data_IF_692026434726
#
_entry.id   IF_692026434726
#
_cell.length_a   1.000
_cell.length_b   1.000
_cell.length_c   1.000
_cell.angle_alpha   90.00
_cell.angle_beta   90.00
_cell.angle_gamma   90.00
#
_symmetry.space_group_name_H-M   'P 1'
#
loop_
_entity.id
_entity.type
_entity.pdbx_description
1 polymer ?
#
# COMPACT_ATOMS: atom_id res chain seq x y z
N UNK A 1 3.00 -6.84 13.81
CA UNK A 1 4.05 -7.58 11.98
C UNK A 1 4.49 -7.98 12.88
N UNK A 2 4.59 -9.55 12.48
CA UNK A 2 5.58 -10.31 13.31
C UNK A 2 6.87 -10.78 12.86
N UNK A 3 6.88 -9.86 11.51
CA UNK A 3 8.20 -9.46 11.13
C UNK A 3 8.13 -8.21 10.45
N UNK A 4 9.58 -7.93 10.10
CA UNK A 4 10.12 -6.47 9.62
C UNK A 4 10.37 -6.56 8.41
N UNK A 5 9.94 -6.01 7.22
CA UNK A 5 10.20 -5.33 5.64
C UNK A 5 11.05 -4.47 6.38
N UNK A 6 12.62 -4.37 5.94
CA UNK A 6 13.35 -2.96 5.80
C UNK A 6 14.37 -3.00 4.65
N UNK A 7 14.69 -1.32 4.41
CA UNK A 7 15.73 -0.97 3.48
C UNK A 7 16.96 -0.72 4.71
N UNK A 8 17.11 -0.27 5.63
CA UNK A 8 18.16 0.12 6.03
C UNK A 8 19.43 -0.83 6.02
N UNK A 9 20.41 -0.70 6.49
CA UNK A 9 21.55 -0.73 6.75
C UNK A 9 21.65 -1.80 7.18
N UNK A 10 22.83 -2.72 6.64
CA UNK A 10 23.51 -4.70 7.26
C UNK A 10 23.41 -4.19 8.72
N UNK A 11 24.02 -3.03 9.31
CA UNK A 11 23.93 -2.63 10.31
C UNK A 11 22.53 -2.69 11.25
N UNK A 12 21.74 -1.86 10.66
CA UNK A 12 20.46 -1.97 11.29
C UNK A 12 19.61 -2.82 11.38
N UNK A 13 19.74 -4.09 10.41
CA UNK A 13 19.69 -5.60 9.96
C UNK A 13 19.50 -6.25 11.06
N UNK A 14 21.44 -5.90 11.78
CA UNK A 14 21.75 -6.98 12.57
C UNK A 14 21.11 -6.35 14.01
N UNK A 15 21.02 -5.30 14.46
CA UNK A 15 20.55 -4.96 15.46
C UNK A 15 19.21 -5.13 15.62
N UNK A 16 18.21 -5.23 14.95
CA UNK A 16 16.92 -5.59 15.12
C UNK A 16 16.82 -7.49 14.97
N UNK A 17 17.45 -8.11 14.28
CA UNK A 17 17.62 -9.64 14.66
C UNK A 17 18.24 -10.18 16.14
N UNK A 18 19.16 -9.17 16.08
CA UNK A 18 19.78 -9.42 17.76
C UNK A 18 18.58 -9.33 18.75
N UNK A 19 17.89 -8.03 18.80
CA UNK A 19 16.67 -8.20 19.53
C UNK A 19 15.79 -9.09 19.09
N UNK A 20 15.88 -9.76 18.37
CA UNK A 20 14.93 -11.62 18.20
C UNK A 20 13.76 -11.21 16.85
N UNK A 21 13.64 -10.21 16.24
CA UNK A 21 12.86 -9.62 15.40
C UNK A 21 13.00 -9.95 14.09
N UNK A 22 11.77 -11.04 13.63
CA UNK A 22 12.20 -11.41 12.46
C UNK A 22 12.52 -10.44 11.50
N UNK A 23 13.71 -10.33 10.53
CA UNK A 23 13.80 -9.51 9.64
C UNK A 23 13.51 -9.66 8.12
N UNK A 24 13.23 -8.87 7.38
CA UNK A 24 13.41 -8.80 5.85
C UNK A 24 14.32 -7.81 5.09
N UNK A 25 15.42 -8.06 4.34
CA UNK A 25 15.99 -7.36 3.41
C UNK A 25 15.25 -6.74 2.30
N UNK A 26 15.94 -5.72 1.39
CA UNK A 26 15.78 -5.62 0.21
C UNK A 26 16.60 -5.38 -0.51
N UNK A 27 17.15 -6.05 -1.60
CA UNK A 27 18.16 -6.08 -2.51
C UNK A 27 17.43 -5.64 -4.17
N UNK A 28 18.68 -4.84 -4.82
CA UNK A 28 18.29 -4.72 -6.35
C UNK A 28 17.53 -2.94 -6.65
N UNK A 29 16.57 -2.91 -6.90
CA UNK A 29 16.21 -1.68 -7.45
C UNK A 29 15.16 -1.52 -5.93
N UNK A 30 15.81 -0.80 -4.91
CA UNK A 30 15.09 -0.05 -4.03
C UNK A 30 14.37 1.33 -4.33
N UNK A 31 13.10 1.56 -4.42
CA UNK A 31 12.46 2.26 -5.24
C UNK A 31 13.05 3.91 -4.69
N UNK A 32 13.22 3.88 -3.21
CA UNK A 32 13.22 4.72 -2.23
C UNK A 32 14.41 5.62 -2.30
N UNK A 33 15.56 4.44 -2.79
CA UNK A 33 16.85 5.03 -2.80
C UNK A 33 17.18 5.60 -4.33
N UNK A 34 16.73 5.38 -5.10
CA UNK A 34 16.48 5.37 -6.89
C UNK A 34 17.47 6.71 -6.82
N UNK A 35 17.43 8.01 -6.24
CA UNK A 35 18.52 9.04 -6.48
C UNK A 35 19.88 8.39 -6.14
N UNK A 36 20.23 7.66 -5.39
CA UNK A 36 21.42 7.19 -5.05
C UNK A 36 22.33 6.31 -6.00
N UNK A 37 21.25 5.31 -6.14
CA UNK A 37 21.52 4.30 -7.88
C UNK A 37 21.69 4.72 -9.12
N UNK A 38 20.95 6.00 -9.22
CA UNK A 38 21.36 6.77 -10.88
C UNK A 38 19.76 6.59 -11.43
N UNK A 39 18.69 6.32 -10.90
CA UNK A 39 16.81 6.69 -10.89
C UNK A 39 16.39 4.85 -11.01
N UNK A 40 15.83 4.70 -11.66
CA UNK A 40 14.98 3.26 -11.88
C UNK A 40 15.52 2.64 -12.84
N UNK A 41 16.36 1.58 -12.25
CA UNK A 41 17.28 0.25 -13.38
C UNK A 41 16.75 -0.78 -12.87
N UNK A 42 17.46 -2.08 -13.80
CA UNK A 42 17.71 -2.82 -13.63
C UNK A 42 18.97 -3.42 -12.88
N UNK A 43 19.28 -4.46 -12.29
CA UNK A 43 20.11 -4.62 -11.33
C UNK A 43 20.94 -6.21 -11.65
N UNK A 44 21.78 -6.58 -11.81
CA UNK A 44 22.62 -8.08 -12.05
C UNK A 44 22.66 -8.26 -13.68
N UNK A 45 22.85 -7.32 -14.29
CA UNK A 45 22.96 -7.44 -15.65
C UNK A 45 24.23 -7.48 -16.39
N UNK A 46 25.18 -7.67 -15.89
CA UNK A 46 26.78 -8.23 -15.82
C UNK A 46 27.14 -9.15 -14.65
N UNK A 47 28.15 -10.17 -14.85
CA UNK A 47 28.36 -10.93 -13.75
C UNK A 47 28.92 -9.88 -12.75
N UNK A 48 29.49 -9.12 -12.50
CA UNK A 48 30.45 -8.06 -11.72
C UNK A 48 29.00 -7.69 -10.86
N UNK A 49 27.80 -7.16 -11.41
CA UNK A 49 26.73 -6.55 -10.46
C UNK A 49 26.04 -7.58 -10.11
N UNK A 50 25.82 -8.86 -10.68
CA UNK A 50 25.56 -10.27 -10.06
C UNK A 50 26.11 -10.81 -8.54
N UNK A 51 27.21 -10.91 -9.10
CA UNK A 51 28.20 -10.60 -7.96
C UNK A 51 28.46 -10.40 -6.59
N UNK A 52 28.12 -8.78 -6.72
CA UNK A 52 28.01 -7.78 -5.85
C UNK A 52 26.54 -7.94 -5.14
N UNK A 53 25.66 -8.55 -5.65
CA UNK A 53 24.00 -8.63 -5.04
C UNK A 53 24.60 -9.94 -4.02
N UNK A 54 25.04 -10.84 -5.17
CA UNK A 54 25.51 -12.31 -4.05
C UNK A 54 26.40 -12.23 -2.88
N UNK A 55 27.02 -11.22 -2.86
CA UNK A 55 28.00 -10.85 -1.58
C UNK A 55 27.25 -9.76 -0.63
N UNK A 56 26.19 -8.63 -1.41
CA UNK A 56 25.09 -8.29 -0.18
C UNK A 56 24.32 -8.96 0.34
N UNK A 57 23.85 -9.81 -0.57
CA UNK A 57 22.56 -10.96 0.03
C UNK A 57 23.30 -11.91 1.25
N UNK A 58 24.47 -11.94 1.10
CA UNK A 58 25.17 -12.90 2.44
C UNK A 58 25.56 -12.13 3.28
N UNK A 59 25.86 -11.07 3.19
CA UNK A 59 26.08 -9.67 4.21
C UNK A 59 24.28 -9.71 4.67
N UNK A 60 23.09 -9.68 4.37
CA UNK A 60 21.91 -9.58 5.11
C UNK A 60 21.87 -11.56 5.44
N UNK A 61 22.36 -12.61 5.30
CA UNK A 61 22.40 -13.34 5.60
C UNK A 61 23.09 -13.22 7.50
N UNK A 62 24.46 -13.06 6.69
CA UNK A 62 25.46 -12.66 7.93
C UNK A 62 24.92 -11.46 9.11
N UNK A 63 23.83 -10.88 8.61
CA UNK A 63 23.02 -9.80 9.86
C UNK A 63 21.82 -10.77 10.37
N UNK A 64 21.86 -11.51 10.07
CA UNK A 64 20.31 -12.76 10.66
C UNK A 64 19.21 -11.95 10.02
N UNK A 65 18.95 -11.62 9.24
CA UNK A 65 17.72 -11.55 7.80
C UNK A 65 16.90 -12.90 7.80
N UNK A 66 15.67 -13.61 7.57
CA UNK A 66 15.32 -14.31 7.44
C UNK A 66 14.72 -14.51 5.82
N UNK A 67 14.71 -13.65 5.23
CA UNK A 67 14.10 -12.97 4.03
C UNK A 67 14.99 -11.86 3.02
N UNK A 68 14.77 -12.02 1.61
CA UNK A 68 15.34 -10.83 0.99
C UNK A 68 14.70 -11.04 0.06
N UNK A 69 13.83 -9.25 -0.50
CA UNK A 69 13.63 -8.80 -1.29
C UNK A 69 14.44 -8.59 -2.36
N UNK A 70 13.71 -9.16 -3.61
CA UNK A 70 14.85 -8.83 -4.77
C UNK A 70 14.32 -8.23 -6.05
N UNK A 71 14.04 -6.82 -5.95
CA UNK A 71 13.51 -5.95 -7.31
C UNK A 71 14.45 -6.07 -8.63
N UNK A 72 13.37 -5.83 -9.72
CA UNK A 72 14.23 -5.78 -11.12
C UNK A 72 15.83 -6.05 -11.71
N UNK A 73 15.51 -7.21 -10.71
CA UNK A 73 17.03 -8.10 -11.39
C UNK A 73 17.02 -9.30 -12.21
N UNK A 74 18.04 -9.17 -12.72
CA UNK A 74 18.28 -10.47 -14.29
C UNK A 74 17.97 -11.99 -13.60
N UNK A 75 16.77 -12.62 -14.50
CA UNK A 75 16.39 -13.77 -14.24
C UNK A 75 17.48 -14.69 -13.73
N UNK A 76 18.33 -14.84 -14.99
CA UNK A 76 19.92 -15.48 -14.67
C UNK A 76 20.43 -15.22 -13.59
N UNK A 77 21.21 -13.97 -12.73
CA UNK A 77 21.12 -13.91 -12.02
C UNK A 77 20.85 -14.55 -10.37
N UNK A 78 19.13 -14.51 -10.70
CA UNK A 78 18.14 -14.63 -9.46
C UNK A 78 18.37 -16.52 -9.53
N UNK A 79 18.20 -16.50 -11.00
CA UNK A 79 18.54 -18.53 -11.05
C UNK A 79 19.75 -19.01 -9.94
N UNK A 80 21.01 -17.88 -10.27
CA UNK A 80 22.45 -18.89 -9.82
C UNK A 80 22.10 -18.21 -8.20
N UNK A 81 21.71 -17.11 -7.84
CA UNK A 81 22.02 -16.62 -6.34
C UNK A 81 21.27 -17.39 -5.33
N UNK A 82 19.61 -17.52 -6.37
CA UNK A 82 18.83 -17.96 -4.87
C UNK A 82 19.29 -19.27 -4.35
N UNK A 83 19.29 -20.32 -4.88
CA UNK A 83 19.86 -21.20 -4.23
C UNK A 83 21.14 -21.86 -3.59
N UNK A 84 21.63 -20.38 -3.25
CA UNK A 84 23.12 -20.39 -2.68
C UNK A 84 23.00 -19.92 -1.40
N UNK A 85 22.16 -19.02 -1.02
CA UNK A 85 21.50 -19.09 0.27
C UNK A 85 20.63 -19.30 1.28
N UNK A 86 20.76 -19.29 2.38
CA UNK A 86 19.90 -19.46 3.19
C UNK A 86 18.10 -18.81 3.37
N UNK A 87 18.40 -17.71 2.79
CA UNK A 87 17.30 -16.62 2.93
C UNK A 87 16.25 -17.17 1.90
N UNK A 88 15.06 -17.21 2.20
CA UNK A 88 13.74 -17.05 1.43
C UNK A 88 14.02 -15.60 0.41
N UNK A 89 14.10 -15.99 -0.54
CA UNK A 89 14.20 -14.89 -1.45
C UNK A 89 12.91 -14.25 -2.02
N UNK A 90 12.68 -13.25 -2.53
CA UNK A 90 11.20 -12.73 -3.17
C UNK A 90 11.37 -12.08 -4.22
N UNK A 91 10.99 -12.70 -5.22
CA UNK A 91 11.14 -11.29 -6.75
C UNK A 91 10.24 -10.56 -6.69
N UNK A 92 10.37 -9.55 -7.27
CA UNK A 92 9.52 -8.54 -8.18
C UNK A 92 10.13 -8.06 -9.05
N UNK A 93 9.25 -8.49 -10.33
CA UNK A 93 9.92 -8.28 -11.74
C UNK A 93 11.39 -8.86 -11.93
N UNK A 94 11.73 -9.91 -11.29
CA UNK A 94 13.16 -10.78 -10.91
C UNK A 94 13.12 -11.99 -11.75
N UNK A 95 12.11 -12.39 -12.29
CA UNK A 95 11.83 -13.73 -13.07
C UNK A 95 11.14 -14.67 -11.76
N UNK A 96 11.48 -15.80 -12.56
CA UNK A 96 10.53 -17.13 -11.64
C UNK A 96 11.35 -17.98 -11.10
N UNK A 97 12.27 -17.74 -10.28
CA UNK A 97 13.80 -18.69 -10.05
C UNK A 97 13.85 -18.33 -8.77
N UNK A 98 13.31 -17.46 -8.02
CA UNK A 98 13.43 -16.78 -6.73
C UNK A 98 12.08 -17.63 -5.52
N UNK A 99 11.68 -18.12 -4.49
CA UNK A 99 11.20 -18.83 -3.75
C UNK A 99 9.91 -18.87 -3.74
N UNK A 100 9.78 -16.83 -3.59
CA UNK A 100 8.70 -16.50 -3.72
C UNK A 100 8.41 -15.67 -4.49
N UNK A 101 7.12 -15.56 -5.67
CA UNK A 101 7.07 -14.18 -6.44
C UNK A 101 5.84 -13.51 -5.92
N UNK A 102 6.27 -12.20 -6.11
CA UNK A 102 4.93 -11.64 -5.57
C UNK A 102 4.73 -10.46 -6.60
N UNK A 103 3.94 -9.52 -6.77
CA UNK A 103 3.23 -8.56 -7.39
C UNK A 103 2.59 -7.73 -6.30
N UNK A 104 2.71 -6.58 -6.33
CA UNK A 104 1.39 -5.47 -5.80
C UNK A 104 -0.19 -6.12 -6.40
N UNK A 105 -0.92 -5.48 -5.05
CA UNK A 105 -2.56 -6.08 -5.44
C UNK A 105 -3.07 -5.14 -6.27
N UNK A 106 -2.93 -4.42 -6.31
CA UNK A 106 -3.03 -2.88 -7.13
C UNK A 106 -2.85 -3.47 -9.04
N UNK A 107 -1.61 -3.66 -9.00
CA UNK A 107 -0.87 -3.99 -10.66
C UNK A 107 -1.78 -5.27 -10.81
N UNK A 108 -1.59 -6.32 -9.83
CA UNK A 108 -2.35 -7.85 -10.12
C UNK A 108 -3.68 -7.63 -10.36
N UNK A 109 -4.60 -6.96 -9.79
CA UNK A 109 -5.74 -6.83 -9.98
C UNK A 109 -6.07 -5.40 -11.42
N UNK A 110 -5.02 -4.70 -11.71
CA UNK A 110 -5.08 -3.91 -13.13
C UNK A 110 -6.02 -2.61 -12.09
N UNK A 111 -5.54 -1.71 -11.65
CA UNK A 111 -6.06 -0.60 -10.99
C UNK A 111 -5.07 0.17 -10.60
N UNK A 112 -3.54 -0.13 -11.13
CA UNK A 112 -2.84 0.86 -11.63
C UNK A 112 -3.02 1.86 -13.00
N UNK A 113 -2.85 2.97 -13.28
CA UNK A 113 -3.06 3.12 -14.35
C UNK A 113 -1.58 3.71 -15.36
N UNK A 114 -0.24 3.45 -14.68
CA UNK A 114 0.63 3.39 -15.26
C UNK A 114 1.62 2.06 -14.60
N UNK A 115 1.41 1.39 -14.98
CA UNK A 115 2.35 -0.09 -13.81
C UNK A 115 3.25 -0.42 -14.07
N UNK A 116 4.30 -0.43 -13.46
CA UNK A 116 5.94 -0.87 -13.91
C UNK A 116 5.84 -2.38 -14.86
N UNK A 117 6.69 -1.78 -15.69
CA UNK A 117 7.02 -2.78 -16.44
C UNK A 117 6.92 -4.58 -16.53
N UNK A 118 7.34 -4.81 -15.09
CA UNK A 118 7.03 -6.07 -14.94
C UNK A 118 5.50 -6.70 -14.10
N UNK A 119 4.97 -5.48 -13.79
CA UNK A 119 3.55 -5.75 -13.22
C UNK A 119 2.54 -6.35 -14.39
N UNK A 120 1.56 -6.94 -14.54
CA UNK A 120 0.60 -8.00 -15.38
C UNK A 120 -0.91 -8.15 -14.67
N UNK A 121 -1.51 -7.44 -15.12
CA UNK A 121 -3.07 -7.22 -14.73
C UNK A 121 -3.82 -8.18 -15.47
N UNK A 122 -4.51 -8.92 -13.87
CA UNK A 122 -5.12 -10.15 -14.02
C UNK A 122 -7.23 -9.35 -13.89
N UNK A 123 -7.17 -8.60 -13.65
CA UNK A 123 -8.60 -7.95 -13.14
C UNK A 123 -8.44 -6.50 -14.09
N UNK A 124 -10.02 -5.87 -14.07
CA UNK A 124 -9.92 -4.84 -14.50
C UNK A 124 -10.35 -3.84 -13.17
N UNK A 125 -9.66 -3.58 -12.29
CA UNK A 125 -10.38 -2.83 -10.79
C UNK A 125 -10.30 -1.74 -11.89
N UNK A 126 -9.70 -0.76 -12.41
CA UNK A 126 -9.50 0.61 -12.83
C UNK A 126 -11.34 0.52 -13.34
N UNK A 127 -11.56 -0.12 -14.30
CA UNK A 127 -13.23 -0.64 -14.84
C UNK A 127 -13.80 -0.34 -14.02
N UNK A 128 -13.88 -1.21 -12.88
CA UNK A 128 -14.64 -1.81 -11.74
C UNK A 128 -15.09 -0.20 -11.13
N UNK A 129 -13.42 0.34 -10.63
CA UNK A 129 -13.48 1.20 -9.66
C UNK A 129 -14.38 2.70 -10.77
N UNK A 130 -14.38 3.51 -11.95
CA UNK A 130 -14.72 4.00 -12.71
C UNK A 130 -16.60 3.86 -12.87
N UNK A 131 -16.58 2.37 -12.68
CA UNK A 131 -18.52 2.65 -12.58
C UNK A 131 -18.75 2.57 -10.95
N UNK A 132 -18.06 2.20 -9.97
CA UNK A 132 -18.62 2.83 -8.69
C UNK A 132 -18.19 3.89 -8.30
N UNK A 133 -17.80 4.91 -9.03
CA UNK A 133 -17.48 6.32 -9.27
C UNK A 133 -18.60 6.82 -10.00
N UNK A 134 -18.92 6.46 -10.94
CA UNK A 134 -19.91 7.04 -11.74
C UNK A 134 -21.92 6.91 -10.91
N UNK A 135 -21.56 5.81 -10.20
CA UNK A 135 -22.34 5.41 -9.30
C UNK A 135 -22.48 6.39 -7.45
N UNK A 136 -21.91 6.71 -7.06
CA UNK A 136 -21.37 7.65 -5.78
C UNK A 136 -21.26 8.79 -6.70
N UNK A 137 -20.99 9.39 -7.86
CA UNK A 137 -21.06 10.82 -8.17
C UNK A 137 -23.14 11.01 -8.47
N UNK A 138 -23.38 9.92 -9.60
CA UNK A 138 -24.78 10.04 -9.13
C UNK A 138 -25.91 9.97 -7.66
N UNK A 139 -25.59 9.26 -7.11
CA UNK A 139 -25.82 9.62 -5.71
C UNK A 139 -25.77 10.95 -4.72
N UNK A 140 -24.66 11.63 -5.12
CA UNK A 140 -24.74 12.71 -4.50
C UNK A 140 -25.22 13.88 -5.18
N UNK A 141 -25.53 13.37 -6.39
CA UNK A 141 -25.85 14.93 -7.32
C UNK A 141 -27.31 14.51 -6.79
N UNK A 142 -28.44 13.48 -6.82
CA UNK A 142 -29.49 12.90 -6.46
C UNK A 142 -29.48 13.44 -5.16
N UNK A 143 -28.19 12.97 -3.61
CA UNK A 143 -28.59 13.88 -2.67
C UNK A 143 -28.92 15.49 -2.72
N UNK A 144 -27.77 16.36 -3.11
CA UNK A 144 -27.57 17.29 -3.67
C UNK A 144 -28.79 17.92 -3.97
N UNK A 145 -29.42 17.60 -4.90
CA UNK A 145 -30.77 17.90 -5.50
C UNK A 145 -31.50 17.91 -4.85
N UNK A 146 -31.95 16.19 -4.12
CA UNK A 146 -33.57 16.72 -2.95
C UNK A 146 -33.01 17.54 -1.54
N UNK A 147 -31.89 17.56 -1.39
CA UNK A 147 -31.69 18.91 -0.50
C UNK A 147 -31.67 20.36 -1.00
N UNK A 148 -31.69 20.53 -2.47
CA UNK A 148 -32.03 22.06 -2.64
C UNK A 148 -33.54 22.20 -2.51
N UNK A 149 -34.16 20.78 -2.89
CA UNK A 149 -35.46 21.03 -3.10
C UNK A 149 -36.54 21.21 -2.40
N UNK A 150 -35.59 20.61 -1.07
CA UNK A 150 -36.64 20.80 0.54
C UNK A 150 -37.05 19.06 0.28
N UNK A 151 -36.92 18.39 -0.69
CA UNK A 151 -37.53 16.94 -0.87
C UNK A 151 -36.69 15.82 0.52
N UNK A 152 -35.37 16.22 0.88
CA UNK A 152 -34.64 15.98 1.75
C UNK A 152 -33.99 16.74 2.78
N UNK A 153 -34.06 16.73 4.39
CA UNK A 153 -34.98 15.07 4.72
C UNK A 153 -36.64 15.84 4.69
N UNK A 154 -37.28 14.96 4.67
CA UNK A 154 -38.82 14.48 4.43
C UNK A 154 -39.38 14.18 6.06
N UNK A 155 -40.92 13.76 6.37
CA UNK A 155 -41.04 13.13 7.33
C UNK A 155 -40.86 12.07 7.79
N UNK A 156 -40.32 11.28 7.13
CA UNK A 156 -40.29 9.76 7.48
C UNK A 156 -38.15 9.75 7.84
N UNK A 157 -38.08 10.41 7.51
CA UNK A 157 -36.10 10.63 7.99
C UNK A 157 -35.97 11.91 8.54
N UNK A 158 -36.92 12.94 9.04
CA UNK A 158 -37.22 13.34 10.35
C UNK A 158 -37.98 12.79 11.60
N UNK A 159 -37.40 13.15 12.97
CA UNK A 159 -38.04 12.97 13.97
C UNK A 159 -38.72 14.47 14.59
N UNK A 160 -39.95 14.23 14.90
CA UNK A 160 -40.42 15.42 15.71
C UNK A 160 -40.59 14.89 17.05
N UNK A 161 -40.98 16.70 17.84
CA UNK A 161 -41.36 16.43 19.37
C UNK A 161 -42.60 15.87 19.32
N UNK A 162 -42.89 15.30 20.38
CA UNK A 162 -44.22 14.46 21.11
C UNK A 162 -45.21 15.86 21.41
N UNK A 163 -46.18 15.87 21.10
CA UNK A 163 -47.51 16.59 21.10
C UNK A 163 -47.13 17.34 22.48
N UNK A 164 -47.15 18.71 22.08
CA UNK A 164 -47.03 19.64 23.81
C UNK A 164 -45.66 20.17 23.83
N UNK A 165 -45.04 19.28 23.23
CA UNK A 165 -43.01 19.81 24.31
C UNK A 165 -42.53 20.87 23.17
N UNK A 166 -43.07 21.03 22.10
CA UNK A 166 -42.91 22.42 21.20
C UNK A 166 -43.05 24.08 21.92
N UNK A 167 -44.64 23.90 22.56
CA UNK A 167 -44.61 25.05 22.92
C UNK A 167 -43.90 25.56 24.55
N UNK A 168 -43.69 24.45 25.27
CA UNK A 168 -43.27 24.41 26.33
C UNK A 168 -41.81 24.63 26.08
N UNK A 169 -41.14 24.41 25.03
CA UNK A 169 -39.64 24.70 24.61
C UNK A 169 -39.42 25.85 24.24
N UNK A 170 -40.32 26.83 23.37
CA UNK A 170 -40.48 28.17 23.46
C UNK A 170 -41.13 29.22 24.76
N UNK A 171 -41.91 28.82 25.68
CA UNK A 171 -41.44 29.57 26.73
C UNK A 171 -40.59 29.33 27.44
N UNK A 172 -39.98 28.44 27.58
CA UNK A 172 -38.52 28.06 28.70
C UNK A 172 -37.53 29.01 28.01
N UNK A 173 -37.75 29.27 26.28
CA UNK A 173 -36.55 29.65 25.70
C UNK A 173 -36.48 31.29 25.51
N UNK A 174 -38.10 31.82 26.14
CA UNK A 174 -38.56 33.37 25.92
C UNK A 174 -38.15 33.66 27.22
N UNK A 175 -37.93 32.88 28.34
CA UNK A 175 -37.61 32.83 29.93
C UNK A 175 -36.57 33.70 30.06
N UNK A 176 -35.88 33.26 28.97
CA UNK A 176 -33.77 32.72 28.92
C UNK A 176 -33.42 33.97 28.49
N UNK A 177 -32.99 34.96 29.42
CA UNK A 177 -32.07 36.04 28.45
C UNK A 177 -31.27 35.25 27.42
N UNK A 178 -30.82 35.70 26.44
CA UNK A 178 -29.52 35.10 25.25
C UNK A 178 -27.93 34.99 25.94
N UNK A 179 -27.40 34.02 25.27
CA UNK A 179 -25.97 34.19 26.07
C UNK A 179 -25.48 34.71 25.84
N UNK A 180 -25.82 35.67 24.87
CA UNK A 180 -24.81 36.76 24.43
C UNK A 180 -25.29 38.40 24.20
N UNK A 181 -25.07 39.34 24.28
CA UNK A 181 -25.46 40.78 24.32
C UNK A 181 -24.74 41.40 22.91
#
# INVERSE_FOLDING_TARGET
ADALYTLRSFKAVEMLADEGLAVQGHLGLVPRLSTQIGGLRAFGRTADEAMKLAEDLRRLEDAGAYAVELECVADEAIAEISPRTGLITHSIGSGGAADVIFLFQDDACGDTIDPPRHASAFADMAGARAKLEAERMKGLHAYRAAVLDGSYPNAATSITMKPGEHEKLCEALDKRRPFHS
#
